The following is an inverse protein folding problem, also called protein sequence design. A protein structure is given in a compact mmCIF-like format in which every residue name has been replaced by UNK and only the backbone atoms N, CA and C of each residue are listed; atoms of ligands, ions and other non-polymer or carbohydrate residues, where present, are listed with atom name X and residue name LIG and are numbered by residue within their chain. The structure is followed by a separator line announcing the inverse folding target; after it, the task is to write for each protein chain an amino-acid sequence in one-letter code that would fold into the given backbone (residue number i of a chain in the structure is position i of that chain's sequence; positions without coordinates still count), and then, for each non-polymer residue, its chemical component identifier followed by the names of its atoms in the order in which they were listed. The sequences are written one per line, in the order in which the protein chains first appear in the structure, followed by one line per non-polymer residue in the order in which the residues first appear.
data_IF_252919035746
#
_entry.id   IF_252919035746
#
_cell.length_a   1.000
_cell.length_b   1.000
_cell.length_c   1.000
_cell.angle_alpha   90.00
_cell.angle_beta   90.00
_cell.angle_gamma   90.00
#
_symmetry.space_group_name_H-M   'P 1'
#
loop_
_entity.id
_entity.type
_entity.pdbx_description
1 polymer ?
#
# COMPACT_ATOMS: atom_id res chain seq x y z
N UNK A 1 30.38 64.47 -49.93
CA UNK A 1 29.07 64.26 -49.68
C UNK A 1 29.36 62.85 -49.95
N UNK A 2 28.57 61.84 -48.62
CA UNK A 2 28.24 60.79 -48.98
C UNK A 2 27.39 60.57 -48.27
N UNK A 3 26.25 59.47 -49.52
CA UNK A 3 25.03 59.11 -49.21
C UNK A 3 24.52 57.73 -48.76
N UNK A 4 23.79 57.75 -47.55
CA UNK A 4 23.61 56.71 -46.71
C UNK A 4 22.26 55.97 -47.59
N UNK A 5 22.72 54.31 -48.22
CA UNK A 5 21.81 53.54 -48.64
C UNK A 5 21.18 53.41 -47.44
N UNK A 6 20.00 52.76 -46.96
CA UNK A 6 18.91 52.17 -46.20
C UNK A 6 18.55 50.68 -46.87
N UNK A 7 18.88 49.68 -45.75
CA UNK A 7 18.42 48.56 -46.40
C UNK A 7 17.02 48.34 -45.76
N UNK A 8 16.21 48.52 -46.39
CA UNK A 8 15.08 47.48 -46.23
C UNK A 8 14.97 46.07 -46.29
N UNK A 9 15.49 45.66 -45.28
CA UNK A 9 15.07 43.85 -44.65
C UNK A 9 13.64 43.36 -44.64
N UNK A 10 13.22 43.01 -45.52
CA UNK A 10 11.61 41.97 -45.30
C UNK A 10 11.92 40.61 -44.41
N UNK A 11 11.31 41.15 -43.40
CA UNK A 11 11.45 39.76 -42.32
C UNK A 11 9.80 38.62 -42.39
N UNK A 12 9.93 37.86 -43.11
CA UNK A 12 9.72 36.53 -43.20
C UNK A 12 9.30 36.13 -42.10
N UNK A 13 7.21 36.52 -41.86
CA UNK A 13 7.01 35.65 -40.58
C UNK A 13 6.19 34.42 -41.28
N UNK A 14 7.36 33.27 -40.29
CA UNK A 14 7.19 31.80 -40.29
C UNK A 14 5.74 31.39 -39.51
N UNK A 15 4.72 31.18 -39.78
CA UNK A 15 3.56 30.97 -39.26
C UNK A 15 3.88 29.56 -38.12
N UNK A 16 3.67 29.83 -36.64
CA UNK A 16 4.10 28.66 -35.93
C UNK A 16 2.81 27.55 -36.27
N UNK A 17 3.20 26.98 -36.72
CA UNK A 17 2.15 25.82 -36.73
C UNK A 17 0.85 25.37 -35.06
N UNK A 18 0.03 26.06 -34.80
CA UNK A 18 -0.51 25.63 -33.41
C UNK A 18 -0.34 23.86 -33.27
N UNK A 19 0.74 23.32 -32.44
CA UNK A 19 0.38 22.06 -31.97
C UNK A 19 -1.05 21.86 -30.65
N UNK A 20 -2.10 21.32 -32.06
CA UNK A 20 -3.19 20.80 -31.61
C UNK A 20 -3.01 19.70 -29.99
N UNK A 21 -3.31 20.55 -28.77
CA UNK A 21 -3.00 19.38 -27.82
C UNK A 21 -4.27 18.54 -27.86
N UNK A 22 -4.33 17.29 -28.10
CA UNK A 22 -5.04 16.22 -28.16
C UNK A 22 -5.64 16.61 -26.37
N UNK A 23 -6.84 17.01 -26.87
CA UNK A 23 -7.31 16.56 -25.24
C UNK A 23 -7.63 14.93 -24.91
N UNK A 24 -6.62 14.92 -23.87
CA UNK A 24 -6.67 14.05 -23.30
C UNK A 24 -7.97 13.12 -22.97
N UNK A 25 -8.30 12.15 -23.64
CA UNK A 25 -10.04 11.26 -23.19
C UNK A 25 -9.85 11.11 -21.77
N UNK A 26 -10.56 11.84 -20.92
CA UNK A 26 -10.74 11.29 -19.62
C UNK A 26 -11.79 10.03 -19.80
N UNK A 27 -11.17 8.93 -19.58
CA UNK A 27 -11.32 7.39 -19.68
C UNK A 27 -12.28 7.89 -18.02
N UNK A 28 -13.27 8.16 -17.78
CA UNK A 28 -13.92 7.69 -16.86
C UNK A 28 -13.32 6.13 -16.07
N UNK A 29 -12.99 5.96 -14.84
CA UNK A 29 -12.73 4.92 -14.26
C UNK A 29 -14.20 4.23 -14.10
N UNK A 30 -14.19 3.03 -14.50
CA UNK A 30 -15.29 2.14 -14.57
C UNK A 30 -16.48 2.00 -12.84
N UNK A 31 -17.57 2.12 -12.97
CA UNK A 31 -18.33 2.05 -11.56
C UNK A 31 -17.51 0.47 -10.84
N UNK A 32 -17.55 0.50 -9.80
CA UNK A 32 -16.66 -0.69 -9.06
C UNK A 32 -17.48 -1.85 -8.62
N UNK A 33 -19.16 -1.50 -9.30
CA UNK A 33 -20.21 -2.50 -9.80
C UNK A 33 -19.77 -3.30 -10.59
N UNK A 34 -19.33 -2.56 -11.91
CA UNK A 34 -19.09 -2.88 -13.27
C UNK A 34 -17.74 -3.73 -13.47
N UNK A 35 -17.06 -4.07 -12.35
CA UNK A 35 -15.81 -4.68 -12.28
C UNK A 35 -15.48 -5.98 -12.13
N UNK A 36 -15.61 -6.73 -13.36
CA UNK A 36 -15.58 -8.48 -12.77
C UNK A 36 -14.84 -9.19 -11.72
N UNK A 37 -15.84 -9.89 -11.02
CA UNK A 37 -15.74 -10.34 -9.84
C UNK A 37 -15.33 -11.90 -10.12
N UNK A 38 -13.68 -12.35 -9.53
CA UNK A 38 -13.15 -13.52 -9.92
C UNK A 38 -13.60 -14.58 -8.84
N UNK A 39 -13.80 -15.60 -9.02
CA UNK A 39 -14.47 -17.17 -7.84
C UNK A 39 -12.70 -17.32 -7.36
N UNK A 40 -13.13 -17.78 -6.03
CA UNK A 40 -11.87 -17.47 -5.54
C UNK A 40 -12.37 -19.28 -4.76
N UNK A 41 -11.63 -20.12 -4.38
CA UNK A 41 -11.73 -21.02 -3.02
C UNK A 41 -12.18 -20.22 -2.09
N UNK A 42 -12.76 -21.23 -1.18
CA UNK A 42 -13.38 -20.52 0.61
C UNK A 42 -11.95 -19.69 1.10
N UNK A 43 -12.61 -18.68 2.19
CA UNK A 43 -11.34 -18.18 3.28
C UNK A 43 -11.06 -19.17 4.31
N UNK A 44 -9.67 -19.52 4.21
CA UNK A 44 -9.75 -20.16 5.62
C UNK A 44 -8.65 -19.56 6.32
N UNK A 45 -8.20 -19.63 7.64
CA UNK A 45 -8.07 -18.78 8.62
C UNK A 45 -6.45 -20.00 9.03
N UNK A 46 -5.58 -19.94 8.19
CA UNK A 46 -4.58 -20.69 8.17
C UNK A 46 -3.71 -20.65 9.35
N UNK A 47 -3.64 -19.90 10.05
CA UNK A 47 -2.96 -19.46 11.76
C UNK A 47 -3.30 -18.23 12.67
N UNK A 48 -3.10 -18.29 14.00
CA UNK A 48 -3.14 -16.68 14.81
C UNK A 48 -1.43 -16.27 14.61
N UNK A 49 -1.94 -15.28 14.08
CA UNK A 49 -0.09 -14.52 13.80
C UNK A 49 0.49 -14.12 14.96
N UNK A 50 1.67 -14.19 15.13
CA UNK A 50 2.71 -14.71 16.35
C UNK A 50 2.15 -12.67 17.39
N UNK A 51 1.68 -11.67 16.24
CA UNK A 51 1.40 -10.35 17.16
C UNK A 51 0.03 -10.27 17.51
N UNK A 52 -0.56 -9.59 17.75
CA UNK A 52 -1.69 -9.28 18.09
C UNK A 52 -2.50 -8.29 16.91
N UNK A 53 -1.59 -7.28 16.18
CA UNK A 53 -2.28 -6.59 14.85
C UNK A 53 -1.17 -6.55 14.17
N UNK A 54 -1.28 -8.12 12.74
CA UNK A 54 -0.88 -7.93 11.77
C UNK A 54 -1.47 -6.98 10.92
N UNK A 55 -0.78 -6.76 9.91
CA UNK A 55 -1.08 -5.09 9.32
C UNK A 55 -0.25 -5.26 8.12
N UNK A 56 0.71 -6.42 7.20
CA UNK A 56 1.23 -6.31 6.21
C UNK A 56 2.19 -7.68 6.36
N UNK A 57 2.16 -8.20 5.46
CA UNK A 57 1.97 -9.40 4.75
C UNK A 57 3.42 -9.31 3.38
N UNK A 58 4.57 -10.12 3.46
CA UNK A 58 5.06 -10.52 1.92
C UNK A 58 5.30 -11.91 2.18
N UNK A 59 5.54 -12.71 1.13
CA UNK A 59 5.79 -13.85 0.82
C UNK A 59 7.11 -14.22 0.00
N UNK A 60 7.84 -14.97 0.76
CA UNK A 60 9.28 -15.25 0.36
C UNK A 60 9.42 -16.78 0.04
N UNK A 61 10.67 -17.54 -0.50
CA UNK A 61 11.09 -19.29 -0.18
C UNK A 61 11.02 -19.29 1.35
N UNK A 62 11.14 -18.66 1.92
CA UNK A 62 11.72 -18.83 3.13
C UNK A 62 10.82 -19.28 3.96
N UNK A 63 9.82 -18.11 3.91
CA UNK A 63 8.34 -17.92 4.87
C UNK A 63 7.47 -16.68 4.66
N UNK A 64 6.87 -16.79 5.41
CA UNK A 64 6.23 -15.20 5.10
C UNK A 64 6.45 -14.20 5.92
N UNK A 65 6.48 -13.17 5.94
CA UNK A 65 7.15 -11.97 6.90
C UNK A 65 5.54 -11.43 7.38
N UNK A 66 5.29 -10.50 8.46
CA UNK A 66 4.37 -9.87 8.97
C UNK A 66 5.22 -8.87 9.62
N UNK A 67 4.39 -8.00 9.35
CA UNK A 67 4.52 -6.96 9.80
C UNK A 67 3.42 -6.34 11.12
N UNK A 68 3.83 -6.35 12.58
CA UNK A 68 2.70 -6.29 13.46
C UNK A 68 2.60 -5.06 13.76
N UNK A 69 1.35 -4.02 14.24
CA UNK A 69 1.03 -2.57 14.42
C UNK A 69 1.33 -2.22 15.74
N UNK A 70 1.46 -3.52 16.50
CA UNK A 70 1.19 -3.25 18.00
C UNK A 70 2.30 -2.79 18.30
N UNK A 71 2.61 -1.95 19.73
CA UNK A 71 3.31 -0.34 20.08
C UNK A 71 4.37 -1.94 20.49
N UNK A 72 5.63 -1.16 19.99
CA UNK A 72 6.92 -2.38 19.94
C UNK A 72 7.12 -2.69 18.20
N UNK A 73 6.26 -2.70 17.30
CA UNK A 73 6.46 -2.73 16.12
C UNK A 73 7.46 -3.60 15.63
N UNK A 74 6.77 -4.83 15.22
CA UNK A 74 8.08 -6.18 15.32
C UNK A 74 7.86 -6.95 14.31
N UNK A 75 8.71 -7.01 13.19
CA UNK A 75 8.45 -8.14 11.93
C UNK A 75 8.93 -9.37 12.46
N UNK A 76 7.75 -9.88 11.74
CA UNK A 76 8.23 -12.15 11.92
C UNK A 76 8.56 -12.52 10.98
N UNK A 77 8.97 -13.39 10.52
CA UNK A 77 9.03 -14.37 9.80
C UNK A 77 8.63 -15.59 10.09
N UNK A 78 7.56 -16.37 9.22
CA UNK A 78 7.04 -17.19 10.28
C UNK A 78 6.74 -18.61 8.91
N UNK A 79 6.56 -19.89 9.71
CA UNK A 79 6.28 -20.59 8.56
C UNK A 79 5.06 -21.08 7.98
N UNK A 80 4.77 -21.25 7.26
CA UNK A 80 3.49 -21.02 5.75
C UNK A 80 2.58 -22.01 6.65
N UNK A 81 3.19 -23.39 6.67
CA UNK A 81 2.12 -24.35 7.21
C UNK A 81 1.17 -24.07 8.76
N UNK A 82 2.12 -23.53 9.88
CA UNK A 82 1.77 -23.13 10.57
C UNK A 82 1.76 -21.81 11.75
N UNK A 83 2.52 -20.47 11.03
CA UNK A 83 2.71 -19.67 11.60
C UNK A 83 3.88 -19.92 12.63
N UNK A 84 4.90 -20.66 12.78
CA UNK A 84 5.60 -20.89 13.79
C UNK A 84 6.63 -19.60 13.37
N UNK A 85 7.42 -19.43 14.14
CA UNK A 85 8.13 -18.01 14.38
C UNK A 85 9.47 -18.50 13.80
N UNK A 86 10.04 -18.11 12.76
CA UNK A 86 11.56 -18.64 12.44
C UNK A 86 12.64 -17.56 12.57
N UNK A 87 12.43 -16.57 12.73
CA UNK A 87 12.53 -15.04 12.74
C UNK A 87 12.45 -14.08 13.57
N UNK A 88 12.65 -13.42 14.02
CA UNK A 88 11.88 -12.19 14.12
C UNK A 88 12.69 -10.50 15.38
N UNK A 89 12.47 -9.36 15.06
CA UNK A 89 13.23 -8.30 15.66
C UNK A 89 12.32 -7.47 16.35
N UNK A 90 12.75 -6.61 16.56
CA UNK A 90 12.09 -4.75 16.71
C UNK A 90 12.51 -4.09 16.04
N UNK A 91 11.45 -3.02 14.86
CA UNK A 91 11.93 -2.49 14.11
C UNK A 91 11.38 -1.07 14.59
N UNK A 92 12.36 -0.25 14.48
CA UNK A 92 12.57 1.29 14.43
C UNK A 92 11.19 2.01 13.73
N UNK A 93 9.99 1.57 14.13
CA UNK A 93 8.70 2.44 12.63
C UNK A 93 7.99 2.78 14.18
N UNK A 94 6.62 3.33 14.04
CA UNK A 94 5.58 3.68 14.53
C UNK A 94 4.75 3.43 13.40
N UNK A 95 3.74 2.24 14.17
CA UNK A 95 2.55 1.50 13.92
C UNK A 95 3.12 1.22 12.25
N UNK A 96 3.54 0.50 12.25
CA UNK A 96 3.85 0.25 10.72
C UNK A 96 2.36 -0.84 9.95
N UNK A 97 2.47 -0.44 8.51
CA UNK A 97 1.29 -1.30 7.81
C UNK A 97 1.51 -2.05 7.18
N UNK A 98 2.56 -1.79 6.28
CA UNK A 98 3.33 -2.76 5.22
C UNK A 98 4.57 -3.09 5.17
N UNK A 99 5.18 -4.27 4.70
CA UNK A 99 6.42 -4.67 4.91
C UNK A 99 6.23 -5.43 3.42
N UNK A 100 7.39 -5.43 2.88
CA UNK A 100 8.26 -6.18 1.51
C UNK A 100 9.56 -6.29 1.36
N UNK A 101 10.37 -7.55 0.77
CA UNK A 101 11.68 -7.78 0.92
C UNK A 101 12.07 -7.16 -0.44
N UNK A 102 13.06 -6.67 -0.69
CA UNK A 102 14.18 -6.29 -1.62
C UNK A 102 15.00 -7.38 -2.63
N UNK A 103 15.12 -8.70 -1.83
CA UNK A 103 16.25 -9.48 -2.02
C UNK A 103 17.15 -9.02 -1.41
N UNK A 104 17.63 -8.30 0.12
CA UNK A 104 18.26 -7.50 0.52
C UNK A 104 17.83 -7.56 2.06
N UNK A 105 16.89 -6.50 2.09
CA UNK A 105 16.27 -5.91 3.33
C UNK A 105 14.80 -5.96 2.94
N UNK A 106 14.53 -5.80 4.14
CA UNK A 106 12.67 -5.25 4.07
C UNK A 106 12.67 -3.81 4.41
N UNK A 107 11.62 -3.58 3.36
CA UNK A 107 11.07 -1.75 3.46
C UNK A 107 9.51 -2.43 4.29
N UNK A 108 9.24 -0.89 5.18
CA UNK A 108 8.59 -1.10 6.49
C UNK A 108 7.71 0.60 6.08
N UNK A 109 6.26 0.46 5.54
CA UNK A 109 5.70 1.32 5.76
C UNK A 109 5.08 1.86 7.26
N UNK A 110 6.01 3.32 7.83
CA UNK A 110 5.72 3.52 8.94
C UNK A 110 4.75 4.38 8.98
N UNK A 111 3.67 3.64 9.10
CA UNK A 111 2.23 4.81 9.15
C UNK A 111 2.20 6.05 9.69
N UNK A 112 2.59 5.75 10.78
CA UNK A 112 2.33 6.89 12.22
C UNK A 112 3.55 8.01 11.96
N UNK A 113 4.96 7.58 11.73
CA UNK A 113 5.96 8.47 11.06
C UNK A 113 5.90 8.98 9.72
N UNK A 114 5.02 8.93 8.73
CA UNK A 114 4.99 8.83 7.12
C UNK A 114 6.12 8.72 6.32
N UNK A 115 6.83 7.29 7.03
CA UNK A 115 8.09 7.14 6.37
C UNK A 115 7.71 5.63 5.76
N UNK A 116 8.55 5.38 4.61
CA UNK A 116 9.00 3.95 4.25
C UNK A 116 10.63 4.17 4.84
N UNK A 117 10.61 3.17 5.33
CA UNK A 117 12.05 2.58 6.18
C UNK A 117 12.65 1.41 5.71
N UNK A 118 13.61 1.52 5.44
CA UNK A 118 14.50 0.01 4.65
C UNK A 118 15.30 -0.10 6.21
N UNK A 119 15.39 -1.33 6.85
CA UNK A 119 15.51 -2.13 7.93
C UNK A 119 16.52 -3.72 7.19
N UNK A 120 17.68 -3.65 7.53
CA UNK A 120 18.56 -4.69 8.14
C UNK A 120 17.54 -6.17 7.94
N UNK A 121 17.57 -7.04 7.12
CA UNK A 121 16.24 -8.59 7.17
C UNK A 121 16.39 -9.32 8.45
N UNK A 122 18.02 -9.14 9.42
CA UNK A 122 18.52 -9.89 9.80
C UNK A 122 18.09 -9.37 11.30
N UNK A 123 18.48 -7.86 11.52
CA UNK A 123 18.35 -7.18 12.59
C UNK A 123 17.64 -6.99 13.01
N UNK A 124 16.86 -6.12 12.29
CA UNK A 124 15.95 -4.78 12.12
C UNK A 124 16.22 -3.41 11.89
N UNK A 125 18.38 -3.44 12.10
CA UNK A 125 18.83 -2.09 11.75
C UNK A 125 18.26 -1.44 10.96
N UNK A 126 17.97 -0.13 11.16
CA UNK A 126 17.66 0.92 10.12
C UNK A 126 18.55 1.45 8.85
N UNK A 127 18.44 1.51 8.19
CA UNK A 127 19.51 1.69 6.57
C UNK A 127 18.87 2.75 5.91
N UNK A 128 17.93 2.92 5.79
CA UNK A 128 17.50 4.54 5.19
C UNK A 128 15.94 4.34 5.88
N UNK A 129 15.62 5.70 5.43
CA UNK A 129 14.47 6.39 5.86
C UNK A 129 13.94 7.74 4.70
N UNK A 130 12.81 7.33 3.87
CA UNK A 130 12.16 8.08 3.18
C UNK A 130 11.15 8.41 3.32
N UNK A 131 10.25 10.00 3.30
CA UNK A 131 9.37 10.42 3.16
C UNK A 131 7.89 9.65 2.71
N UNK A 132 6.74 9.52 3.03
CA UNK A 132 5.66 8.83 2.12
C UNK A 132 4.95 9.54 1.54
N UNK A 133 4.96 9.38 -0.22
CA UNK A 133 4.39 9.86 -1.20
C UNK A 133 2.95 10.55 -0.55
N UNK A 134 2.28 11.66 -1.31
CA UNK A 134 1.15 12.11 -0.82
C UNK A 134 0.59 12.26 0.67
N UNK A 135 0.94 12.12 1.79
CA UNK A 135 0.52 11.77 3.10
C UNK A 135 0.01 13.24 3.32
N UNK A 136 -0.12 14.42 2.47
CA UNK A 136 -1.37 15.54 3.30
C UNK A 136 -2.62 15.15 3.29
N UNK A 137 -2.89 15.49 4.80
CA UNK A 137 -4.31 14.71 4.96
C UNK A 137 -5.06 15.01 4.35
N UNK A 138 -6.05 14.34 3.44
CA UNK A 138 -7.41 14.54 2.90
C UNK A 138 -8.82 13.76 3.55
N UNK A 139 -9.33 14.13 4.37
CA UNK A 139 -10.65 13.07 4.44
C UNK A 139 -11.50 13.99 3.48
N UNK A 140 -12.52 12.87 2.62
CA UNK A 140 -13.71 13.27 1.52
C UNK A 140 -15.05 13.67 2.55
N UNK A 141 -15.32 14.29 2.21
CA UNK A 141 -16.97 14.44 2.82
C UNK A 141 -17.80 13.12 1.88
N UNK A 142 -18.18 12.58 2.61
CA UNK A 142 -19.37 11.37 2.36
C UNK A 142 -18.17 9.71 2.85
N UNK A 143 -17.08 9.78 2.87
CA UNK A 143 -16.22 8.47 3.55
C UNK A 143 -17.17 7.69 4.33
N UNK A 144 -17.74 6.02 3.92
CA UNK A 144 -18.00 5.90 4.99
C UNK A 144 -17.46 5.34 6.40
N UNK A 145 -17.96 5.05 7.47
CA UNK A 145 -17.64 4.58 8.68
C UNK A 145 -16.48 3.44 8.64
N UNK A 146 -15.29 3.86 9.36
CA UNK A 146 -14.53 2.10 8.84
C UNK A 146 -15.10 0.94 9.36
N UNK A 147 -14.77 0.34 8.41
CA UNK A 147 -15.69 -1.29 8.60
C UNK A 147 -14.86 -2.08 9.86
N UNK A 148 -15.27 -2.89 10.72
CA UNK A 148 -14.68 -3.76 11.91
C UNK A 148 -14.62 -4.78 11.18
N UNK A 149 -13.48 -5.58 11.73
CA UNK A 149 -13.57 -7.12 11.83
C UNK A 149 -14.84 -7.89 12.32
N UNK A 150 -15.38 -8.53 11.77
CA UNK A 150 -16.46 -9.66 11.76
C UNK A 150 -15.69 -10.53 13.46
N UNK A 151 -14.47 -10.78 13.37
CA UNK A 151 -14.01 -11.71 14.31
C UNK A 151 -13.40 -10.13 15.79
N UNK A 152 -13.82 -9.12 15.37
CA UNK A 152 -13.34 -8.51 16.92
C UNK A 152 -13.84 -8.86 17.51
N UNK A 153 -13.74 -9.62 18.96
CA UNK A 153 -14.29 -9.90 20.15
C UNK A 153 -14.76 -11.15 20.41
N UNK A 154 -14.07 -12.54 19.48
CA UNK A 154 -14.41 -13.28 18.80
C UNK A 154 -12.99 -14.25 19.68
N UNK A 155 -13.06 -15.41 20.25
CA UNK A 155 -12.25 -16.15 20.35
C UNK A 155 -11.11 -16.65 19.66
N UNK A 156 -11.57 -16.34 18.01
CA UNK A 156 -10.16 -16.29 17.32
C UNK A 156 -9.36 -14.86 17.15
N UNK A 157 -10.12 -13.80 17.62
CA UNK A 157 -9.41 -12.62 17.89
C UNK A 157 -8.61 -12.59 18.95
N UNK A 158 -6.57 -11.59 19.04
CA UNK A 158 -6.44 -11.66 20.20
C UNK A 158 -6.41 -10.45 20.75
N UNK A 159 -6.25 -10.15 22.10
CA UNK A 159 -6.78 -9.03 22.39
C UNK A 159 -5.67 -8.28 21.97
N UNK A 160 -6.02 -6.70 21.41
CA UNK A 160 -5.80 -6.12 20.92
C UNK A 160 -4.59 -5.29 22.44
N UNK A 161 -3.44 -4.65 22.68
CA UNK A 161 -2.83 -3.81 23.36
C UNK A 161 -3.53 -2.84 23.68
N UNK A 162 -4.17 -2.34 24.68
CA UNK A 162 -4.41 -1.03 24.96
C UNK A 162 -3.40 0.06 24.31
N UNK A 163 -3.60 0.94 23.36
CA UNK A 163 -3.18 1.88 22.80
C UNK A 163 -2.55 2.52 24.05
N UNK A 164 -1.38 2.76 24.69
CA UNK A 164 -1.03 3.57 25.56
C UNK A 164 -0.59 4.86 24.14
N UNK A 165 -1.02 5.96 24.69
CA UNK A 165 -0.27 7.35 23.69
C UNK A 165 1.06 7.15 23.56
N UNK A 166 1.83 6.58 22.69
CA UNK A 166 2.86 6.67 22.58
C UNK A 166 3.07 8.24 21.83
N UNK A 167 3.88 8.93 22.89
CA UNK A 167 4.48 10.89 22.42
C UNK A 167 5.21 10.59 20.92
N UNK A 168 4.25 11.06 20.12
CA UNK A 168 5.11 11.11 18.71
C UNK A 168 5.97 12.03 19.08
N UNK A 169 7.04 11.86 18.36
CA UNK A 169 8.21 12.50 18.48
C UNK A 169 7.74 14.33 18.31
N UNK A 170 8.23 15.12 19.22
CA UNK A 170 7.68 16.47 19.13
C UNK A 170 7.69 17.38 17.78
N UNK A 171 8.80 16.63 16.60
CA UNK A 171 8.72 17.35 15.10
C UNK A 171 7.60 17.00 14.70
N UNK A 172 6.57 15.93 15.08
CA UNK A 172 5.40 15.07 13.62
C UNK A 172 4.20 15.21 14.77
N UNK A 173 3.71 16.08 15.28
CA UNK A 173 2.14 16.74 15.23
C UNK A 173 1.17 16.79 14.33
N UNK A 174 1.35 15.87 13.60
CA UNK A 174 0.38 15.65 12.51
C UNK A 174 -1.11 15.80 13.08
N UNK A 175 -1.73 16.61 12.71
CA UNK A 175 -3.64 16.76 12.85
C UNK A 175 -3.85 15.66 12.26
N UNK A 176 -4.63 15.07 12.89
CA UNK A 176 -5.33 13.88 12.59
C UNK A 176 -6.78 14.48 11.45
N UNK A 177 -6.85 13.68 10.44
CA UNK A 177 -7.67 14.35 9.59
C UNK A 177 -9.07 14.41 9.83
N UNK A 178 -10.08 15.06 9.28
CA UNK A 178 -11.24 15.16 10.05
C UNK A 178 -12.27 13.76 10.25
N UNK A 179 -11.35 12.53 9.69
CA UNK A 179 -11.96 11.17 9.65
C UNK A 179 -10.98 10.73 11.39
N UNK A 180 -10.07 11.25 11.90
CA UNK A 180 -9.55 10.96 13.04
C UNK A 180 -8.16 9.57 12.27
N UNK A 181 -8.40 9.31 11.27
CA UNK A 181 -7.34 8.66 10.76
C UNK A 181 -6.17 8.73 10.55
N UNK A 182 -4.93 7.75 10.43
CA UNK A 182 -3.39 8.19 10.83
C UNK A 182 -3.53 7.36 9.09
N UNK A 183 -2.36 8.41 8.35
CA UNK A 183 -2.72 8.47 6.95
C UNK A 183 -1.29 7.93 6.50
N UNK A 184 -0.01 7.41 6.68
CA UNK A 184 1.20 7.18 6.00
C UNK A 184 1.17 6.07 5.19
N UNK A 185 2.00 5.41 4.72
CA UNK A 185 2.43 4.63 4.13
C UNK A 185 1.77 3.12 4.72
N UNK A 186 1.18 2.21 3.85
CA UNK A 186 0.60 1.15 4.60
C UNK A 186 0.62 0.13 3.57
N UNK A 187 0.30 -0.20 2.53
CA UNK A 187 0.82 -1.91 1.78
C UNK A 187 1.94 -1.63 1.02
N UNK A 188 3.01 -2.50 0.77
CA UNK A 188 4.34 -2.45 0.38
C UNK A 188 4.58 -3.76 -0.71
N UNK A 189 5.13 -3.56 -1.39
CA UNK A 189 5.71 -4.66 -2.53
C UNK A 189 6.98 -4.02 -3.10
N UNK A 190 7.45 -5.06 -3.78
CA UNK A 190 8.57 -4.91 -4.53
C UNK A 190 8.67 -5.50 -5.27
N UNK A 191 9.25 -5.05 -6.98
CA UNK A 191 9.25 -5.64 -8.01
C UNK A 191 10.44 -4.76 -9.12
N UNK A 192 10.91 -5.25 -9.39
CA UNK A 192 11.90 -4.66 -10.56
C UNK A 192 12.90 -3.61 -10.02
N UNK A 193 13.31 -3.60 -9.17
CA UNK A 193 13.90 -2.73 -8.19
C UNK A 193 13.44 -1.35 -8.25
N UNK A 194 12.25 -1.03 -7.85
CA UNK A 194 10.95 -0.53 -7.67
C UNK A 194 10.48 -0.95 -5.81
N UNK A 195 10.08 0.35 -5.47
CA UNK A 195 9.44 -0.03 -4.59
C UNK A 195 7.74 0.22 -4.71
N UNK A 196 6.80 -0.56 -4.63
CA UNK A 196 5.51 0.38 -4.56
C UNK A 196 4.50 0.06 -2.88
N UNK A 197 4.09 1.12 -3.08
CA UNK A 197 3.87 1.96 -2.02
C UNK A 197 2.35 2.06 -1.57
N UNK A 198 1.38 1.88 -0.69
CA UNK A 198 0.02 2.79 -0.85
C UNK A 198 -0.45 3.36 0.22
N UNK A 199 -0.71 4.51 0.03
CA UNK A 199 -1.12 5.99 0.84
C UNK A 199 -2.46 6.32 0.89
N UNK A 200 -3.04 5.87 2.20
CA UNK A 200 -4.48 6.10 2.86
C UNK A 200 -4.64 7.39 2.96
N UNK A 201 -4.19 8.71 2.87
CA UNK A 201 -3.98 10.33 2.86
C UNK A 201 -4.95 10.60 1.84
N UNK A 202 -4.06 9.93 0.40
CA UNK A 202 -3.75 10.76 -0.84
C UNK A 202 -4.78 9.13 -1.90
N UNK A 203 -5.30 8.16 -1.09
CA UNK A 203 -6.02 6.91 -1.83
C UNK A 203 -5.08 6.66 -2.66
N UNK A 204 -3.71 6.67 -2.88
CA UNK A 204 -3.09 6.31 -3.98
C UNK A 204 -1.95 5.26 -3.63
N UNK A 205 -1.66 4.35 -5.02
CA UNK A 205 -0.49 3.64 -4.63
C UNK A 205 0.65 3.79 -5.68
N UNK A 206 1.81 3.90 -5.34
CA UNK A 206 2.93 4.89 -5.88
C UNK A 206 3.88 3.85 -6.43
N UNK A 207 4.35 3.87 -7.41
CA UNK A 207 5.40 3.02 -8.03
C UNK A 207 6.73 4.50 -8.08
N UNK A 208 7.66 3.83 -6.97
CA UNK A 208 9.01 4.85 -7.19
C UNK A 208 10.14 4.21 -6.87
N UNK A 209 11.14 4.88 -7.57
CA UNK A 209 12.51 4.47 -7.65
C UNK A 209 13.39 5.15 -6.44
N UNK A 210 13.56 3.89 -5.84
CA UNK A 210 14.10 4.29 -4.39
C UNK A 210 15.58 5.10 -3.92
N UNK A 211 16.62 5.19 -5.17
CA UNK A 211 17.50 5.71 -5.22
C UNK A 211 17.15 6.97 -4.70
N UNK A 212 16.85 7.62 -5.95
CA UNK A 212 16.67 9.27 -5.92
C UNK A 212 15.31 9.33 -5.33
N UNK A 213 14.19 8.39 -4.20
CA UNK A 213 12.95 8.49 -4.15
C UNK A 213 12.10 9.51 -5.13
N UNK A 214 12.07 9.21 -6.21
CA UNK A 214 11.58 9.16 -7.22
C UNK A 214 9.91 8.79 -7.44
N UNK A 215 9.07 9.34 -7.64
CA UNK A 215 7.53 9.13 -8.21
C UNK A 215 7.58 8.66 -9.52
N UNK A 216 7.75 7.54 -9.99
CA UNK A 216 7.20 6.92 -11.48
C UNK A 216 5.83 7.00 -11.97
N UNK A 217 5.34 6.55 -11.12
CA UNK A 217 3.61 6.20 -11.54
C UNK A 217 2.87 6.49 -10.29
N UNK A 218 2.02 6.52 -10.36
CA UNK A 218 0.56 6.93 -9.17
C UNK A 218 -0.32 6.42 -9.86
N UNK A 219 -1.40 5.43 -8.74
CA UNK A 219 -2.53 4.69 -9.54
C UNK A 219 -3.98 5.12 -8.47
N UNK A 220 -4.84 5.04 -8.59
CA UNK A 220 -5.97 5.83 -7.43
C UNK A 220 -6.09 4.68 -6.90
N UNK A 221 -6.38 4.66 -5.95
CA UNK A 221 -6.99 3.64 -5.05
C UNK A 221 -8.75 3.38 -5.06
N UNK A 222 -9.42 2.19 -5.36
CA UNK A 222 -10.99 2.37 -5.48
C UNK A 222 -11.47 2.84 -4.18
N UNK A 223 -10.90 2.48 -3.28
CA UNK A 223 -11.79 2.75 -1.89
C UNK A 223 -10.71 3.72 -1.07
N UNK A 224 -11.51 4.00 0.12
CA UNK A 224 -10.97 4.80 1.17
C UNK A 224 -10.05 4.47 2.05
N UNK A 225 -9.73 3.64 2.03
CA UNK A 225 -8.72 2.48 3.09
C UNK A 225 -7.81 1.50 2.09
N UNK A 226 -6.94 2.10 1.47
CA UNK A 226 -5.95 1.37 0.66
C UNK A 226 -4.81 0.70 1.70
N UNK A 227 -4.81 -0.47 1.69
CA UNK A 227 -3.90 -1.59 2.02
C UNK A 227 -2.78 -2.39 1.51
N UNK A 228 -2.79 -3.40 1.66
CA UNK A 228 -1.99 -4.86 1.26
C UNK A 228 -1.90 -4.45 -0.20
N UNK A 229 -0.44 -5.38 -0.80
CA UNK A 229 -0.18 -5.29 -1.99
C UNK A 229 0.34 -6.63 -2.50
N UNK A 230 -0.14 -6.77 -3.88
CA UNK A 230 0.97 -8.32 -3.90
C UNK A 230 1.11 -8.09 -6.17
N UNK A 231 1.74 -9.49 -6.26
CA UNK A 231 2.11 -9.78 -7.63
C UNK A 231 0.90 -10.76 -8.33
N UNK A 232 0.29 -11.16 -9.12
CA UNK A 232 0.22 -11.59 -10.21
C UNK A 232 0.22 -11.70 -11.19
N UNK A 233 1.48 -12.13 -11.68
CA UNK A 233 1.54 -12.54 -12.83
C UNK A 233 2.27 -11.04 -13.28
N UNK A 234 2.01 -10.25 -14.22
CA UNK A 234 2.35 -8.85 -14.28
C UNK A 234 1.05 -7.75 -13.82
N UNK A 235 -0.03 -8.18 -13.28
CA UNK A 235 -0.99 -7.88 -12.60
C UNK A 235 -0.73 -7.33 -11.26
N UNK A 236 -0.73 -5.87 -10.55
CA UNK A 236 -1.02 -5.83 -8.83
C UNK A 236 -2.69 -6.20 -8.25
N UNK A 237 -2.22 -6.57 -7.51
CA UNK A 237 -3.17 -6.61 -6.19
C UNK A 237 -3.42 -5.62 -4.91
N UNK A 238 -4.39 -4.97 -4.66
CA UNK A 238 -4.56 -4.05 -4.01
C UNK A 238 -5.78 -4.50 -3.40
N UNK A 239 -5.19 -4.71 -1.69
CA UNK A 239 -6.90 -4.74 -0.70
C UNK A 239 -7.40 -3.64 0.08
N UNK A 240 -8.27 -3.38 -0.29
CA UNK A 240 -9.11 -2.14 0.66
C UNK A 240 -9.71 -2.57 2.02
N UNK A 241 -9.44 -2.36 2.76
CA UNK A 241 -10.04 -2.96 4.05
C UNK A 241 -11.37 -2.27 4.67
N UNK A 242 -11.95 -1.27 4.04
CA UNK A 242 -13.06 -0.63 3.88
C UNK A 242 -14.36 -1.50 3.01
N UNK A 243 -14.06 -1.86 1.55
CA UNK A 243 -14.44 -2.08 0.84
C UNK A 243 -14.52 -3.55 0.95
N UNK A 244 -13.58 -4.15 1.56
CA UNK A 244 -13.52 -5.84 2.13
C UNK A 244 -13.33 -6.21 0.58
N UNK A 245 -12.52 -6.12 -0.20
CA UNK A 245 -12.32 -6.56 -1.43
C UNK A 245 -10.87 -6.75 -1.95
N UNK A 246 -10.32 -7.01 -2.75
CA UNK A 246 -9.11 -7.23 -3.32
C UNK A 246 -9.75 -6.58 -4.74
N UNK A 247 -8.60 -5.79 -5.35
CA UNK A 247 -8.68 -4.75 -6.59
C UNK A 247 -6.84 -5.42 -7.83
N UNK A 248 -7.72 -6.17 -8.50
CA UNK A 248 -6.50 -6.24 -9.58
C UNK A 248 -6.21 -4.75 -10.51
N UNK A 249 -5.10 -4.57 -11.04
CA UNK A 249 -4.43 -3.55 -11.76
C UNK A 249 -3.86 -3.90 -12.89
N UNK A 250 -4.39 -3.88 -14.20
CA UNK A 250 -3.64 -3.58 -14.87
C UNK A 250 -2.77 -1.92 -14.82
N UNK A 251 -1.10 -2.46 -14.79
CA UNK A 251 -0.19 -1.06 -14.73
C UNK A 251 -0.09 -0.36 -16.18
N UNK A 252 -0.04 -1.06 -17.56
CA UNK A 252 -0.29 -0.53 -18.81
C UNK A 252 -1.27 0.43 -18.94
N UNK A 253 -2.30 0.04 -18.33
CA UNK A 253 -3.82 0.63 -18.77
C UNK A 253 -4.04 1.82 -17.28
N UNK A 254 -3.30 1.72 -15.94
CA UNK A 254 -3.84 1.85 -14.58
C UNK A 254 -5.51 1.90 -14.24
N UNK A 255 -5.99 0.68 -15.58
CA UNK A 255 -7.17 0.27 -15.17
C UNK A 255 -7.71 -1.03 -14.05
N UNK A 256 -8.32 -1.13 -13.02
CA UNK A 256 -8.91 -2.20 -12.49
C UNK A 256 -9.82 -2.90 -13.22
N UNK A 257 -8.79 -4.61 -13.75
CA UNK A 257 -9.39 -5.44 -14.51
C UNK A 257 -10.43 -6.59 -13.63
N UNK A 258 -10.17 -6.24 -12.49
CA UNK A 258 -10.71 -7.87 -11.95
C UNK A 258 -10.55 -7.37 -9.96
N UNK A 259 -11.80 -7.95 -9.79
CA UNK A 259 -11.61 -7.76 -8.22
C UNK A 259 -12.23 -9.36 -7.57
N UNK A 260 -11.46 -9.69 -6.34
CA UNK A 260 -12.37 -10.38 -5.30
C UNK A 260 -13.19 -9.70 -4.22
N UNK A 261 -14.70 -10.32 -4.04
CA UNK A 261 -15.09 -9.42 -2.83
C UNK A 261 -15.10 -10.79 -1.86
N UNK A 262 -14.44 -10.11 -0.57
CA UNK A 262 -14.84 -10.95 0.43
C UNK A 262 -16.42 -10.98 1.14
N UNK A 263 -16.82 -12.00 1.96
CA UNK A 263 -18.42 -12.31 2.30
C UNK A 263 -17.97 -11.26 3.45
N UNK A 264 -19.24 -10.96 4.05
CA UNK A 264 -19.35 -10.27 4.80
C UNK A 264 -18.94 -10.57 6.50
N UNK A 265 -19.04 -12.29 6.87
CA UNK A 265 -18.34 -12.65 7.93
C UNK A 265 -17.17 -13.33 7.62
N UNK A 266 -16.42 -13.17 6.41
CA UNK A 266 -15.02 -13.13 5.91
C UNK A 266 -14.01 -11.87 6.98
N UNK A 267 -12.81 -12.40 7.50
CA UNK A 267 -11.79 -11.68 8.34
C UNK A 267 -11.41 -10.52 6.82
N UNK A 268 -11.64 -8.99 7.82
CA UNK A 268 -10.85 -7.97 6.92
C UNK A 268 -9.92 -7.96 6.25
N UNK A 269 -9.56 -7.83 5.09
CA UNK A 269 -8.59 -7.41 3.84
C UNK A 269 -7.48 -6.40 4.85
N UNK A 270 -6.50 -6.84 4.90
CA UNK A 270 -5.37 -5.59 5.44
C UNK A 270 -4.67 -5.96 4.51
N UNK A 271 -3.17 -6.84 5.15
CA UNK A 271 -2.06 -6.84 4.70
C UNK A 271 -2.20 -7.99 3.67
N UNK A 272 -1.72 -7.98 2.35
CA UNK A 272 -1.70 -9.08 1.58
C UNK A 272 -0.53 -9.44 0.86
N UNK A 273 -0.23 -10.80 0.67
CA UNK A 273 0.60 -11.36 -0.72
C UNK A 273 -0.06 -12.27 -1.56
N UNK A 274 0.78 -12.76 -2.48
CA UNK A 274 0.69 -14.11 -3.03
C UNK A 274 1.48 -15.08 -3.56
N UNK A 275 1.75 -16.13 -3.33
CA UNK A 275 2.69 -17.10 -3.00
C UNK A 275 1.73 -18.24 -3.91
N UNK A 276 2.97 -18.77 -4.78
CA UNK A 276 2.15 -20.23 -5.56
C UNK A 276 0.78 -20.32 -5.71
N UNK A 277 0.12 -19.37 -6.08
CA UNK A 277 -1.13 -19.77 -6.53
C UNK A 277 -2.47 -19.38 -5.03
N UNK A 278 -1.99 -18.63 -4.21
CA UNK A 278 -2.03 -18.72 -3.00
C UNK A 278 -2.32 -17.44 -2.57
N UNK A 279 -3.58 -16.79 -2.49
CA UNK A 279 -3.21 -15.14 -1.66
C UNK A 279 -3.26 -15.83 -0.40
N UNK A 280 -2.42 -14.90 0.31
CA UNK A 280 -2.81 -14.59 1.42
C UNK A 280 -3.14 -12.89 2.36
N UNK A 281 -3.26 -12.98 3.12
CA UNK A 281 -4.00 -11.91 3.60
C UNK A 281 -4.15 -12.02 5.11
N UNK A 282 -4.01 -10.80 6.16
CA UNK A 282 -4.25 -10.65 7.32
C UNK A 282 -5.22 -9.65 7.61
N UNK A 283 -6.04 -10.09 8.77
CA UNK A 283 -6.79 -9.38 9.48
C UNK A 283 -6.29 -8.43 10.69
N UNK A 284 -6.36 -7.66 10.90
CA UNK A 284 -5.83 -6.65 11.85
C UNK A 284 -6.10 -7.26 13.65
N UNK A 285 -7.02 -8.23 13.44
CA UNK A 285 -7.09 -8.97 15.18
C UNK A 285 -6.49 -10.01 15.35
N UNK A 286 -5.32 -9.98 14.27
CA UNK A 286 -4.26 -11.13 15.28
C UNK A 286 -4.67 -12.92 14.23
N UNK A 287 -4.78 -12.57 12.82
CA UNK A 287 -5.26 -13.77 12.04
C UNK A 287 -4.71 -13.72 10.94
N UNK A 288 -3.92 -14.24 10.22
CA UNK A 288 -3.36 -14.81 8.89
C UNK A 288 -4.63 -15.79 8.10
N UNK A 289 -5.05 -15.26 6.83
CA UNK A 289 -6.05 -15.64 5.99
C UNK A 289 -5.49 -16.05 4.60
N UNK A 290 -5.91 -17.04 3.80
CA UNK A 290 -5.69 -17.73 2.99
C UNK A 290 -6.74 -17.94 2.04
N UNK A 291 -6.89 -18.06 0.52
CA UNK A 291 -6.92 -18.36 -0.19
C UNK A 291 -6.99 -18.57 -1.67
N UNK A 292 -7.22 -20.01 -2.29
CA UNK A 292 -6.98 -20.19 -3.82
C UNK A 292 -7.38 -19.25 -4.66
N UNK A 293 -6.83 -18.72 -5.99
CA UNK A 293 -7.01 -17.40 -6.91
C UNK A 293 -6.55 -17.97 -8.37
#
# INVERSE_FOLDING_TARGET
MITRRAFFGLAAAVPVAGASRAAAATCEAPSLSAIPVRRTGKVDIAFKSPGPQPNGLQATPEGLWIIDQSPGSRAYLVRYADGKVLKSFDTDTVRPSGITFDGEAIWIGSTFSYENVRCNATTGAVIERHPTPGSTTYAMAGDPPPRRSPLAGTPMAQARPAVAAQGQPPALRLTQGPSGRFQGAHGQEWRDGRLWTTSTSSRSIFRIEPKKWVVEQRLSAPGPRPHGLAWEGRYLWHGDGDLNAFYKFDLGSGHIVEKIQLADDDPLAHGLTIWEGTLWYCDDVGVVCRMTI
#
